data_IF_088159680401
#
_entry.id   IF_088159680401
#
_cell.length_a   1.000
_cell.length_b   1.000
_cell.length_c   1.000
_cell.angle_alpha   90.00
_cell.angle_beta   90.00
_cell.angle_gamma   90.00
#
_symmetry.space_group_name_H-M   'P 1'
#
loop_
_entity.id
_entity.type
_entity.pdbx_description
1 polymer ?
#
# COMPACT_ATOMS: atom_id res chain seq x y z
N UNK A 1 -7.70 4.10 -65.93
CA UNK A 1 -8.57 4.51 -64.74
C UNK A 1 -8.73 3.01 -62.96
N UNK A 2 -9.30 2.17 -63.74
CA UNK A 2 -9.88 1.06 -62.68
C UNK A 2 -7.95 1.08 -61.92
N UNK A 3 -6.74 0.55 -62.51
CA UNK A 3 -5.75 -0.02 -62.00
C UNK A 3 -5.08 1.62 -61.10
N UNK A 4 -5.31 2.94 -61.40
CA UNK A 4 -5.15 3.59 -60.17
C UNK A 4 -6.08 4.04 -58.88
N UNK A 5 -7.37 3.68 -59.06
CA UNK A 5 -8.64 3.40 -58.26
C UNK A 5 -7.48 2.19 -56.95
N UNK A 6 -7.01 1.59 -57.34
CA UNK A 6 -6.98 0.12 -56.67
C UNK A 6 -5.31 0.09 -55.98
N UNK A 7 -5.02 1.06 -56.78
CA UNK A 7 -3.57 1.93 -56.01
C UNK A 7 -3.88 2.69 -54.63
N UNK A 8 -4.74 3.52 -54.73
CA UNK A 8 -5.29 4.33 -53.90
C UNK A 8 -5.68 3.90 -52.81
N UNK A 9 -6.50 2.60 -53.00
CA UNK A 9 -7.57 1.99 -52.00
C UNK A 9 -6.46 1.09 -50.82
N UNK A 10 -5.41 0.36 -51.62
CA UNK A 10 -4.17 -0.14 -50.97
C UNK A 10 -3.09 1.01 -50.05
N UNK A 11 -2.93 1.85 -50.67
CA UNK A 11 -1.88 2.82 -49.76
C UNK A 11 -3.40 3.34 -48.48
N UNK A 12 -4.55 3.85 -48.76
CA UNK A 12 -5.31 4.01 -47.61
C UNK A 12 -5.42 3.04 -46.31
N UNK A 13 -5.15 1.70 -46.54
CA UNK A 13 -5.19 0.75 -45.78
C UNK A 13 -3.67 0.71 -45.53
N UNK A 14 -2.63 1.31 -45.23
CA UNK A 14 -1.63 1.01 -45.23
C UNK A 14 -1.18 1.75 -44.24
N UNK A 15 -1.96 2.83 -43.82
CA UNK A 15 -1.27 3.98 -43.43
C UNK A 15 -2.05 4.17 -41.98
N UNK A 16 -3.17 3.34 -41.26
CA UNK A 16 -3.57 3.92 -39.57
C UNK A 16 -3.54 2.72 -39.28
N UNK A 17 -2.37 1.37 -39.35
CA UNK A 17 -1.94 0.55 -38.29
C UNK A 17 -1.31 1.03 -37.52
N UNK A 18 -0.45 2.23 -37.54
CA UNK A 18 0.93 2.47 -36.91
C UNK A 18 0.31 3.83 -35.95
N UNK A 19 -0.18 4.33 -35.98
CA UNK A 19 -0.80 5.53 -35.20
C UNK A 19 -1.78 5.07 -33.57
N UNK A 20 -1.82 3.88 -34.00
CA UNK A 20 -3.11 3.25 -32.22
C UNK A 20 -1.89 2.21 -31.32
N UNK A 21 -0.66 2.57 -31.51
CA UNK A 21 -0.10 1.88 -30.32
C UNK A 21 -0.03 2.45 -29.35
N UNK A 22 -1.51 2.97 -28.67
CA UNK A 22 -1.27 3.31 -27.02
C UNK A 22 0.03 2.49 -26.37
N UNK A 23 0.94 3.45 -25.76
CA UNK A 23 1.87 2.82 -25.13
C UNK A 23 1.22 2.22 -23.76
N UNK A 24 1.43 0.94 -23.45
CA UNK A 24 0.96 0.23 -22.30
C UNK A 24 1.49 1.49 -20.82
N UNK A 25 0.27 1.31 -20.58
CA UNK A 25 0.43 2.28 -19.26
C UNK A 25 1.67 1.60 -18.67
N UNK A 26 2.41 2.79 -18.09
CA UNK A 26 3.77 2.37 -17.40
C UNK A 26 3.68 2.05 -15.81
N UNK A 27 3.83 0.51 -15.48
CA UNK A 27 3.66 -0.32 -14.34
C UNK A 27 5.26 0.37 -13.17
N UNK A 28 4.83 0.88 -12.22
CA UNK A 28 5.91 1.45 -11.45
C UNK A 28 5.55 0.52 -10.51
N UNK A 29 6.55 -0.03 -9.86
CA UNK A 29 6.67 -0.85 -7.88
C UNK A 29 7.66 0.18 -7.38
N UNK A 30 6.89 0.54 -6.12
CA UNK A 30 7.75 1.24 -4.51
C UNK A 30 7.53 0.46 -3.67
N UNK A 31 8.67 0.41 -3.01
CA UNK A 31 8.25 -0.13 -1.33
C UNK A 31 9.45 0.01 -0.50
N UNK A 32 9.01 0.69 0.38
CA UNK A 32 9.55 0.71 1.58
C UNK A 32 9.74 0.22 3.18
N UNK A 33 10.57 0.04 3.94
CA UNK A 33 10.57 0.24 5.29
C UNK A 33 10.34 1.15 5.97
N UNK A 34 9.21 1.53 6.80
CA UNK A 34 8.78 2.43 7.44
C UNK A 34 8.47 1.86 9.01
N UNK A 35 8.95 3.15 10.36
CA UNK A 35 8.35 2.70 11.33
C UNK A 35 7.04 3.58 11.74
N UNK A 36 6.13 3.19 11.35
CA UNK A 36 4.87 4.13 11.19
C UNK A 36 3.92 4.14 12.43
N UNK A 37 4.31 3.14 13.71
CA UNK A 37 3.33 2.59 14.77
C UNK A 37 4.64 2.47 15.97
N UNK A 38 5.58 3.95 15.93
CA UNK A 38 6.73 3.99 17.30
C UNK A 38 7.76 2.96 16.57
N UNK A 39 8.48 3.02 17.66
CA UNK A 39 10.03 2.64 17.43
C UNK A 39 10.55 1.36 17.36
N UNK A 40 9.51 0.62 17.82
CA UNK A 40 9.59 -1.01 18.24
C UNK A 40 9.04 -1.88 17.23
N UNK A 41 8.59 -1.53 15.86
CA UNK A 41 7.86 -2.01 14.98
C UNK A 41 8.71 -1.52 14.00
N UNK A 42 8.20 -1.95 12.54
CA UNK A 42 8.40 -1.43 10.94
C UNK A 42 7.56 -2.34 10.09
N UNK A 43 6.83 -1.15 9.25
CA UNK A 43 6.65 -1.92 8.49
C UNK A 43 6.93 -1.90 6.98
N UNK A 44 6.56 -3.60 6.42
CA UNK A 44 7.17 -3.08 5.24
C UNK A 44 5.83 -2.72 3.54
N UNK A 45 5.94 -1.69 3.36
CA UNK A 45 5.33 -0.69 2.31
C UNK A 45 5.51 -0.30 1.03
N UNK A 46 4.15 -1.42 0.46
CA UNK A 46 4.34 -1.43 -1.08
C UNK A 46 3.07 -0.62 -1.85
N UNK A 47 3.66 -0.26 -3.14
CA UNK A 47 2.40 0.66 -3.97
C UNK A 47 3.09 0.18 -5.25
N UNK A 48 2.23 0.13 -6.03
CA UNK A 48 2.18 0.08 -7.45
C UNK A 48 1.02 1.09 -7.91
N UNK A 49 2.05 2.00 -9.44
CA UNK A 49 1.50 2.63 -9.84
C UNK A 49 1.07 2.04 -11.52
N UNK A 50 0.25 2.73 -11.89
CA UNK A 50 -0.13 2.92 -13.17
C UNK A 50 0.00 4.01 -13.53
N UNK A 51 0.78 4.44 -14.79
CA UNK A 51 1.14 5.62 -14.77
C UNK A 51 2.11 6.39 -13.60
N UNK A 52 1.29 7.47 -12.83
CA UNK A 52 1.23 8.43 -11.36
C UNK A 52 0.45 8.02 -10.89
N UNK A 53 -0.96 6.95 -10.75
CA UNK A 53 -2.07 6.88 -10.15
C UNK A 53 -1.66 5.39 -9.62
N UNK A 54 -1.55 5.42 -8.12
CA UNK A 54 -1.78 4.29 -7.09
C UNK A 54 -3.08 4.06 -7.80
N UNK A 55 -2.63 2.03 -8.26
CA UNK A 55 -3.55 1.03 -8.29
C UNK A 55 -3.55 0.17 -7.29
N UNK A 56 -2.77 0.07 -6.37
CA UNK A 56 -2.65 -0.86 -5.62
C UNK A 56 -1.60 -0.50 -4.19
N UNK A 57 -1.97 -0.87 -3.24
CA UNK A 57 -1.04 -0.29 -2.24
C UNK A 57 -1.19 -1.53 -1.36
N UNK A 58 -0.14 -1.65 -0.24
CA UNK A 58 -0.37 -3.01 0.52
C UNK A 58 0.48 -2.36 1.82
N UNK A 59 -0.02 -2.81 3.21
CA UNK A 59 0.72 -2.72 4.53
C UNK A 59 0.82 -4.14 5.39
N UNK A 60 2.19 -4.49 5.34
CA UNK A 60 2.31 -5.32 6.47
C UNK A 60 3.39 -4.95 7.54
N UNK A 61 3.07 -4.85 9.22
CA UNK A 61 3.79 -4.44 10.28
C UNK A 61 4.58 -5.28 10.46
N UNK A 62 6.03 -5.55 11.20
CA UNK A 62 6.32 -6.67 11.93
C UNK A 62 6.57 -5.94 13.30
N UNK A 63 6.82 -6.69 13.94
CA UNK A 63 6.77 -6.39 15.51
C UNK A 63 7.46 -7.79 16.06
N UNK A 64 8.32 -7.63 17.02
CA UNK A 64 8.77 -8.68 18.15
C UNK A 64 7.71 -8.74 19.53
N UNK A 65 7.39 -9.67 19.65
CA UNK A 65 6.43 -10.46 20.88
C UNK A 65 5.96 -11.56 21.05
N UNK A 66 5.44 -12.24 22.27
CA UNK A 66 5.20 -13.20 23.01
C UNK A 66 3.65 -13.24 22.65
N UNK A 67 3.31 -15.14 22.12
CA UNK A 67 2.04 -15.01 22.30
C UNK A 67 1.07 -15.46 20.42
N UNK A 68 2.75 -14.81 19.96
CA UNK A 68 1.76 -14.87 18.38
C UNK A 68 3.03 -16.13 17.36
N UNK A 69 2.57 -16.14 16.29
CA UNK A 69 3.06 -17.02 15.13
C UNK A 69 4.20 -16.40 14.91
N UNK A 70 5.73 -16.67 14.75
CA UNK A 70 6.56 -15.88 14.30
C UNK A 70 6.26 -16.10 12.57
N UNK A 71 7.63 -15.59 12.15
CA UNK A 71 7.74 -15.74 10.67
C UNK A 71 8.06 -17.03 9.85
N UNK A 72 6.86 -17.59 9.08
CA UNK A 72 6.82 -18.37 8.61
C UNK A 72 8.04 -19.32 8.07
N UNK A 73 8.39 -20.71 8.17
CA UNK A 73 9.60 -21.17 7.71
C UNK A 73 10.87 -20.69 7.94
N UNK A 74 11.06 -19.80 9.59
CA UNK A 74 12.08 -19.20 9.85
C UNK A 74 12.69 -20.43 10.54
N UNK A 75 13.72 -20.28 11.35
CA UNK A 75 14.16 -21.14 12.59
C UNK A 75 13.50 -20.23 13.92
N UNK A 76 13.13 -21.24 14.60
CA UNK A 76 12.21 -20.90 15.43
C UNK A 76 11.35 -19.66 15.29
N UNK A 77 10.57 -19.44 13.93
CA UNK A 77 10.04 -18.38 14.07
C UNK A 77 10.73 -16.68 14.23
N UNK A 78 12.15 -16.79 13.69
CA UNK A 78 13.20 -15.41 14.04
C UNK A 78 13.19 -15.26 15.57
N UNK A 79 12.62 -16.40 16.64
CA UNK A 79 13.03 -16.78 17.48
C UNK A 79 14.32 -16.42 18.43
N UNK A 80 14.58 -16.76 19.50
CA UNK A 80 15.97 -16.32 20.10
C UNK A 80 15.52 -14.85 20.87
N UNK A 81 14.68 -13.79 21.01
CA UNK A 81 14.26 -13.14 21.76
C UNK A 81 13.85 -13.54 22.98
N UNK A 82 14.18 -13.30 24.78
CA UNK A 82 14.31 -13.29 26.04
C UNK A 82 12.66 -13.52 26.25
N UNK A 83 12.02 -14.32 26.69
CA UNK A 83 10.88 -14.61 27.06
C UNK A 83 9.77 -15.05 26.00
N UNK A 84 10.01 -16.13 25.45
CA UNK A 84 9.72 -16.95 24.32
C UNK A 84 8.60 -15.77 23.25
N UNK A 85 9.82 -14.37 23.14
CA UNK A 85 9.07 -13.69 22.14
C UNK A 85 9.88 -14.04 20.62
N UNK A 86 8.67 -13.76 19.64
CA UNK A 86 9.60 -14.00 18.09
C UNK A 86 8.86 -12.96 17.18
N UNK A 87 9.63 -12.42 16.38
CA UNK A 87 9.31 -11.59 15.37
C UNK A 87 7.83 -12.31 14.25
N UNK A 88 7.34 -11.29 14.23
CA UNK A 88 5.98 -11.78 13.38
C UNK A 88 5.34 -10.56 13.09
N UNK A 89 4.48 -11.16 11.54
CA UNK A 89 3.90 -10.14 10.75
C UNK A 89 2.51 -9.91 11.95
N UNK A 90 1.89 -8.84 11.46
CA UNK A 90 0.61 -8.50 12.52
C UNK A 90 -0.30 -8.89 11.17
N UNK A 91 -0.29 -8.86 10.16
CA UNK A 91 -1.11 -9.45 9.28
C UNK A 91 -1.23 -10.88 9.35
N UNK A 92 -0.23 -11.38 9.46
CA UNK A 92 -0.61 -13.37 9.50
C UNK A 92 -1.07 -13.08 11.20
N UNK A 93 -0.95 -12.39 12.20
CA UNK A 93 -1.54 -12.50 13.36
C UNK A 93 -2.99 -11.37 13.50
N UNK A 94 -3.71 -11.18 12.60
CA UNK A 94 -4.32 -9.80 12.73
C UNK A 94 -5.58 -10.61 13.69
N UNK A 95 -5.77 -11.50 13.60
CA UNK A 95 -7.21 -11.86 14.56
C UNK A 95 -6.61 -12.29 16.42
N UNK A 96 -5.33 -12.20 16.20
CA UNK A 96 -4.55 -12.50 17.68
C UNK A 96 -4.46 -10.77 17.85
N UNK A 97 -3.72 -10.06 17.03
CA UNK A 97 -3.47 -9.09 16.93
C UNK A 97 -4.82 -8.21 17.71
N UNK A 98 -6.06 -8.26 16.43
CA UNK A 98 -6.89 -7.53 17.09
C UNK A 98 -7.67 -7.66 18.09
N UNK A 99 -7.58 -8.91 18.89
CA UNK A 99 -8.64 -9.02 19.87
C UNK A 99 -7.39 -8.74 21.05
N UNK A 100 -6.37 -8.40 21.19
CA UNK A 100 -5.40 -7.73 22.13
C UNK A 100 -5.95 -6.41 22.10
N UNK A 101 -5.95 -5.76 20.94
CA UNK A 101 -6.55 -4.04 21.08
C UNK A 101 -8.08 -4.04 21.12
N UNK A 102 -8.85 -4.94 20.86
CA UNK A 102 -10.32 -4.51 21.64
C UNK A 102 -10.43 -4.72 22.89
N UNK A 103 -9.22 -5.89 23.84
CA UNK A 103 -9.43 -6.12 25.30
C UNK A 103 -8.49 -4.82 25.87
N UNK A 104 -7.39 -4.39 25.38
CA UNK A 104 -6.23 -3.17 25.87
C UNK A 104 -6.50 -2.33 25.72
N UNK A 105 -6.84 -1.65 24.48
CA UNK A 105 -7.55 -0.16 23.63
C UNK A 105 -8.98 -0.11 23.70
N UNK A 106 -9.79 -1.10 23.44
CA UNK A 106 -11.39 -0.99 23.36
C UNK A 106 -11.67 -0.72 21.68
N UNK A 107 -10.02 -1.08 20.69
CA UNK A 107 -10.59 -1.56 19.76
C UNK A 107 -12.00 -2.13 18.84
N UNK A 108 -12.77 -1.31 18.31
CA UNK A 108 -13.65 -1.92 17.22
C UNK A 108 -13.38 -2.10 16.10
N UNK A 109 -12.39 -2.08 15.05
CA UNK A 109 -11.86 -2.92 13.65
C UNK A 109 -10.74 -3.40 14.11
N UNK A 110 -10.77 -4.40 13.39
CA UNK A 110 -9.43 -5.28 13.17
C UNK A 110 -8.86 -4.61 12.55
N UNK A 111 -7.40 -5.18 12.86
CA UNK A 111 -5.88 -4.32 12.57
C UNK A 111 -5.93 -4.20 10.87
N UNK A 112 -6.51 -6.09 10.44
CA UNK A 112 -6.60 -5.51 8.50
C UNK A 112 -7.47 -5.46 7.98
N UNK A 113 -8.52 -5.12 8.80
CA UNK A 113 -9.24 -4.25 7.93
C UNK A 113 -8.97 -2.88 8.04
N UNK A 114 -8.55 -2.44 9.36
CA UNK A 114 -7.73 -0.80 9.28
C UNK A 114 -7.00 -0.64 7.96
N UNK A 115 -5.83 -1.44 8.16
CA UNK A 115 -4.84 -1.70 6.48
C UNK A 115 -5.30 -1.48 5.30
N UNK A 116 -6.45 -2.27 5.25
CA UNK A 116 -7.21 -2.55 3.79
C UNK A 116 -7.86 -0.89 3.57
N UNK A 117 -8.48 -0.03 4.96
CA UNK A 117 -9.06 0.99 4.57
C UNK A 117 -7.76 2.11 4.46
N UNK A 118 -6.60 2.17 5.04
CA UNK A 118 -5.60 3.06 4.84
C UNK A 118 -5.24 2.87 3.27
N UNK A 119 -4.87 1.75 2.67
CA UNK A 119 -4.81 1.26 1.60
C UNK A 119 -5.97 2.07 0.71
N UNK A 120 -6.81 1.56 0.69
CA UNK A 120 -7.87 1.95 -0.37
C UNK A 120 -7.85 3.56 -0.26
N UNK A 121 -7.77 4.33 0.58
CA UNK A 121 -7.65 5.77 0.93
C UNK A 121 -6.58 6.71 -0.29
N UNK A 122 -5.61 5.30 -0.45
CA UNK A 122 -4.57 5.68 -1.08
C UNK A 122 -4.96 5.62 -2.65
N UNK A 123 -5.66 4.01 -3.13
CA UNK A 123 -5.73 3.71 -4.58
C UNK A 123 -6.40 4.72 -4.86
N UNK A 124 -6.58 4.93 -6.13
CA UNK A 124 -7.12 6.07 -7.34
C UNK A 124 -6.36 7.19 -7.13
N UNK A 125 -5.21 7.72 -6.07
CA UNK A 125 -4.57 8.67 -5.80
C UNK A 125 -3.68 9.17 -7.00
N UNK A 126 -3.53 10.35 -7.52
CA UNK A 126 -1.73 10.39 -7.99
C UNK A 126 -0.86 10.14 -6.91
N UNK A 127 0.74 10.33 -6.77
CA UNK A 127 1.61 11.06 -5.60
C UNK A 127 1.30 12.25 -4.89
N UNK A 128 1.37 12.84 -5.94
CA UNK A 128 0.45 14.48 -5.79
C UNK A 128 -0.67 14.65 -4.91
N UNK A 129 -1.59 14.38 -5.37
CA UNK A 129 -2.93 14.12 -4.77
C UNK A 129 -3.16 13.41 -3.29
N UNK A 130 -2.33 12.35 -3.10
CA UNK A 130 -1.94 11.43 -1.87
C UNK A 130 -1.03 12.68 -0.81
N UNK A 131 0.09 13.15 -1.75
CA UNK A 131 0.89 14.19 -0.78
C UNK A 131 0.28 15.35 -0.24
N UNK A 132 -0.23 15.89 -0.86
CA UNK A 132 -1.16 17.13 -0.76
C UNK A 132 -2.80 17.01 0.65
N UNK A 133 -3.38 15.12 0.19
CA UNK A 133 -3.81 14.58 1.43
C UNK A 133 -3.00 15.01 2.66
N UNK A 134 -2.19 13.98 2.64
CA UNK A 134 -1.26 14.33 3.95
C UNK A 134 -0.88 15.58 4.55
N UNK A 135 -0.14 16.55 3.22
CA UNK A 135 -0.34 17.51 3.81
C UNK A 135 -1.50 18.83 4.61
N UNK A 136 -2.56 18.53 4.24
CA UNK A 136 -3.78 19.05 4.45
C UNK A 136 -3.94 18.63 5.99
N UNK A 137 -3.83 17.50 6.77
CA UNK A 137 -3.37 17.11 8.17
C UNK A 137 -2.71 17.79 8.99
N UNK A 138 -1.94 18.91 7.93
CA UNK A 138 -0.85 19.58 9.23
C UNK A 138 0.02 18.51 10.23
N UNK A 139 -0.03 17.18 10.34
CA UNK A 139 0.64 16.61 11.40
C UNK A 139 -0.29 16.23 12.38
N UNK A 140 -1.55 16.64 12.18
CA UNK A 140 -3.13 16.16 13.23
C UNK A 140 -3.05 15.13 12.60
N UNK A 141 -3.00 13.62 13.79
CA UNK A 141 -3.21 12.12 13.70
C UNK A 141 -4.23 11.96 13.54
N UNK A 142 -5.73 13.05 14.77
CA UNK A 142 -6.66 12.39 14.34
C UNK A 142 -7.37 12.44 13.31
N UNK A 143 -7.05 13.87 12.69
CA UNK A 143 -7.74 14.14 11.11
C UNK A 143 -7.34 13.19 10.08
N UNK A 144 -6.00 12.53 10.08
CA UNK A 144 -6.00 11.74 9.66
C UNK A 144 -6.70 10.38 9.66
N UNK A 145 -7.11 10.12 11.03
CA UNK A 145 -7.87 8.86 11.42
C UNK A 145 -9.22 9.26 11.08
N UNK A 146 -9.84 10.35 10.90
CA UNK A 146 -11.20 11.02 10.56
C UNK A 146 -11.29 11.21 9.16
N UNK A 147 -10.46 11.41 8.05
CA UNK A 147 -10.46 11.22 6.64
C UNK A 147 -10.62 9.47 6.17
N UNK A 148 -9.67 9.18 6.94
CA UNK A 148 -9.71 7.73 6.59
C UNK A 148 -11.40 6.84 7.24
N UNK A 149 -12.08 6.88 6.31
CA UNK A 149 -13.60 6.45 6.92
C UNK A 149 -13.26 4.89 7.32
N UNK A 150 -13.89 4.52 8.52
CA UNK A 150 -14.26 2.88 8.95
C UNK A 150 -12.41 2.72 9.74
N UNK A 151 -11.64 3.62 9.82
CA UNK A 151 -10.35 3.27 10.05
C UNK A 151 -10.07 3.33 11.37
N UNK A 152 -9.69 3.37 12.60
CA UNK A 152 -9.66 3.29 14.14
C UNK A 152 -8.18 3.66 14.64
N UNK A 153 -6.93 2.91 14.07
CA UNK A 153 -5.31 3.33 14.10
C UNK A 153 -5.33 4.65 14.82
N UNK A 154 -5.15 4.54 15.66
CA UNK A 154 -4.42 5.95 15.84
C UNK A 154 -2.78 6.65 14.98
N UNK A 155 -2.31 5.61 15.08
CA UNK A 155 -1.01 5.56 13.75
C UNK A 155 -1.14 5.73 11.85
N UNK A 156 -2.43 6.33 11.71
CA UNK A 156 -2.90 6.10 10.31
C UNK A 156 -2.21 7.26 9.68
N UNK A 157 -1.97 8.27 10.42
CA UNK A 157 -0.75 8.95 9.26
C UNK A 157 0.40 8.68 8.98
N UNK A 158 1.17 8.29 9.73
CA UNK A 158 2.02 6.83 10.13
C UNK A 158 1.80 6.49 8.75
N UNK A 159 1.05 5.52 8.71
CA UNK A 159 1.43 4.36 7.81
C UNK A 159 0.41 5.34 6.24
N UNK A 160 -0.03 5.91 6.46
CA UNK A 160 0.10 7.10 5.22
C UNK A 160 1.51 7.84 4.72
N UNK A 161 2.07 7.80 5.70
CA UNK A 161 3.04 8.93 5.47
C UNK A 161 4.26 7.99 4.46
N UNK A 162 4.10 6.54 4.96
CA UNK A 162 5.11 5.18 4.58
C UNK A 162 4.43 4.94 3.42
N UNK A 163 3.24 4.79 3.11
CA UNK A 163 2.94 4.54 1.74
C UNK A 163 3.28 5.61 0.49
N UNK A 164 3.24 7.34 1.11
CA UNK A 164 3.67 7.86 0.47
C UNK A 164 5.12 8.05 -0.08
N UNK A 165 5.81 7.63 0.84
CA UNK A 165 7.51 7.19 0.68
C UNK A 165 7.39 6.26 -0.18
N UNK A 166 6.61 5.05 -0.21
CA UNK A 166 6.85 3.85 -1.56
C UNK A 166 6.59 4.40 -2.50
N UNK A 167 5.03 5.29 -2.68
CA UNK A 167 4.65 5.45 -4.10
C UNK A 167 5.95 6.89 -4.76
N UNK A 168 6.69 7.66 -3.83
CA UNK A 168 7.87 8.36 -4.56
C UNK A 168 8.76 7.76 -4.88
N UNK A 169 9.27 6.51 -4.50
CA UNK A 169 10.27 5.95 -4.66
C UNK A 169 9.92 4.73 -6.16
N UNK A 170 8.99 4.51 -6.72
CA UNK A 170 8.17 3.32 -7.53
C UNK A 170 9.24 4.13 -8.80
N UNK A 171 9.80 2.55 -9.26
CA UNK A 171 10.30 3.03 -10.42
C UNK A 171 9.85 1.63 -11.38
#
# INVERSE_FOLDING_TARGET
>A
MKKFLSLLLVLCMLVPFAALADEAPAIKLGQVQYAAHGTKCFAVMTVVLQDDVIVAAYIDEFQVGAGMVGVPNSENGFGGFTDGKVLYSKRVNAAAYSNNMATKAGSTVALDVSYDLIQDFCVGKTVAELEAAIAAFNGDAQAAVDAVTGATLVDTLGYLTGLLEAAKVAK
#
